data_IF_393744833898
#
_entry.id   IF_393744833898
#
_cell.length_a   1.000
_cell.length_b   1.000
_cell.length_c   1.000
_cell.angle_alpha   90.00
_cell.angle_beta   90.00
_cell.angle_gamma   90.00
#
_symmetry.space_group_name_H-M   'P 1'
#
loop_
_entity.id
_entity.type
_entity.pdbx_description
1 polymer ?
#
# COMPACT_ATOMS: atom_id res chain seq x y z
N UNK A 1 -10.44 -15.99 25.88
CA UNK A 1 -9.41 -15.32 26.30
C UNK A 1 -10.03 -13.55 26.60
N UNK A 2 -9.49 -13.29 27.60
CA UNK A 2 -9.89 -11.91 28.08
C UNK A 2 -9.55 -10.84 27.35
N UNK A 3 -9.94 -9.60 27.14
CA UNK A 3 -9.73 -8.88 26.20
C UNK A 3 -8.10 -8.10 26.75
N UNK A 4 -7.97 -8.50 28.01
CA UNK A 4 -6.31 -7.75 28.01
C UNK A 4 -5.31 -8.59 27.55
N UNK A 5 -5.69 -10.21 27.23
CA UNK A 5 -4.32 -10.74 27.06
C UNK A 5 -4.62 -10.91 25.35
N UNK A 6 -5.66 -10.41 24.84
CA UNK A 6 -5.28 -10.04 23.30
C UNK A 6 -4.70 -8.75 23.23
N UNK A 7 -4.97 -7.37 23.76
CA UNK A 7 -4.21 -6.64 23.67
C UNK A 7 -3.20 -7.26 24.20
N UNK A 8 -2.37 -7.32 24.80
CA UNK A 8 -0.78 -7.88 25.65
C UNK A 8 -0.37 -8.89 23.96
N UNK A 9 -0.80 -9.36 23.82
CA UNK A 9 -0.21 -10.30 22.85
C UNK A 9 0.12 -9.31 21.59
N UNK A 10 -1.17 -8.63 21.33
CA UNK A 10 -0.98 -7.69 19.77
C UNK A 10 0.52 -6.61 20.69
N UNK A 11 0.70 -6.34 21.40
CA UNK A 11 1.56 -5.36 21.91
C UNK A 11 2.69 -6.17 21.57
N UNK A 12 3.07 -7.84 22.14
CA UNK A 12 3.89 -8.40 22.22
C UNK A 12 4.96 -8.78 20.79
N UNK A 13 3.51 -8.87 19.62
CA UNK A 13 4.31 -9.09 18.42
C UNK A 13 4.65 -7.65 17.76
N UNK A 14 3.79 -6.40 17.94
CA UNK A 14 4.55 -5.21 17.38
C UNK A 14 5.76 -5.26 18.01
N UNK A 15 5.61 -5.17 19.63
CA UNK A 15 7.51 -5.43 20.22
C UNK A 15 8.49 -6.14 19.07
N UNK A 16 7.96 -7.40 18.81
CA UNK A 16 9.42 -8.52 18.54
C UNK A 16 9.14 -8.37 17.05
N UNK A 17 8.33 -7.44 16.38
CA UNK A 17 8.87 -6.57 14.95
C UNK A 17 9.54 -5.86 15.04
N UNK A 18 9.85 -4.62 16.04
CA UNK A 18 10.49 -3.58 15.96
C UNK A 18 12.23 -4.79 16.46
N UNK A 19 11.94 -5.59 17.41
CA UNK A 19 13.61 -6.44 17.08
C UNK A 19 13.82 -6.86 16.29
N UNK A 20 13.13 -7.77 15.24
CA UNK A 20 13.35 -8.24 14.07
C UNK A 20 14.04 -6.99 12.96
N UNK A 21 13.98 -5.70 13.24
CA UNK A 21 14.76 -4.65 12.22
C UNK A 21 16.04 -4.95 12.94
N UNK A 22 16.37 -5.39 14.00
CA UNK A 22 17.91 -5.30 14.61
C UNK A 22 18.67 -6.65 14.23
N UNK A 23 17.84 -7.46 14.23
CA UNK A 23 18.35 -8.65 13.40
C UNK A 23 19.22 -8.83 11.51
N UNK A 24 20.13 -8.86 11.91
CA UNK A 24 20.94 -9.26 10.13
C UNK A 24 19.96 -10.22 9.31
N UNK A 25 19.33 -9.10 8.17
CA UNK A 25 18.85 -10.44 7.16
C UNK A 25 19.17 -10.23 5.83
N UNK A 26 19.03 -11.20 5.06
CA UNK A 26 19.76 -11.78 3.73
C UNK A 26 19.44 -11.51 2.32
N UNK A 27 18.54 -10.81 2.41
CA UNK A 27 17.95 -10.08 1.10
C UNK A 27 17.19 -10.90 -0.31
N UNK A 28 15.96 -11.27 0.08
CA UNK A 28 15.73 -12.67 -0.42
C UNK A 28 14.42 -12.02 -1.70
N UNK A 29 13.19 -10.97 -1.03
CA UNK A 29 12.02 -10.57 -2.06
C UNK A 29 12.45 -9.92 -3.21
N UNK A 30 13.52 -9.24 -3.15
CA UNK A 30 14.49 -8.20 -4.03
C UNK A 30 15.41 -8.12 -3.76
N UNK A 31 16.45 -7.88 -5.34
CA UNK A 31 18.03 -7.54 -5.22
C UNK A 31 18.21 -6.34 -4.33
N UNK A 32 16.89 -5.67 -4.71
CA UNK A 32 17.67 -4.32 -3.85
C UNK A 32 16.49 -3.69 -2.69
N UNK A 33 15.94 -4.83 -2.01
CA UNK A 33 15.07 -4.62 -1.20
C UNK A 33 15.22 -3.89 -0.10
N UNK A 34 16.37 -3.50 0.66
CA UNK A 34 17.39 -2.65 1.30
C UNK A 34 17.76 -1.28 0.95
N UNK A 35 18.12 -1.23 -0.12
CA UNK A 35 18.76 -0.28 -0.84
C UNK A 35 18.17 0.35 -1.92
N UNK A 36 16.87 0.55 -2.02
CA UNK A 36 15.87 0.58 -2.75
C UNK A 36 16.12 2.34 -2.77
N UNK A 37 15.92 2.69 -1.67
CA UNK A 37 15.71 4.07 -1.16
C UNK A 37 17.00 4.79 0.13
N UNK A 38 17.92 3.76 0.33
CA UNK A 38 18.65 4.04 1.49
C UNK A 38 19.99 4.60 0.30
N UNK A 39 20.39 3.75 -0.33
CA UNK A 39 21.69 3.83 -1.63
C UNK A 39 21.87 5.76 -1.79
N UNK A 40 20.51 5.90 -2.84
CA UNK A 40 20.41 7.29 -3.76
C UNK A 40 20.88 8.34 -2.30
N UNK A 41 20.20 7.99 -1.15
CA UNK A 41 20.30 8.77 0.35
C UNK A 41 21.32 9.15 0.76
N UNK A 42 22.12 7.59 0.54
CA UNK A 42 23.26 7.71 1.52
C UNK A 42 24.48 8.30 1.19
N UNK A 43 24.95 8.06 -0.24
CA UNK A 43 25.58 9.12 -0.90
C UNK A 43 25.15 10.74 -0.48
N UNK A 44 23.87 11.45 -1.20
CA UNK A 44 23.00 12.58 -1.06
C UNK A 44 23.89 12.89 0.88
N UNK A 45 23.57 12.62 1.51
CA UNK A 45 23.36 12.94 2.74
C UNK A 45 24.26 12.85 3.94
N UNK A 46 25.10 11.07 3.36
CA UNK A 46 26.16 10.68 4.40
C UNK A 46 27.03 11.24 3.42
N UNK A 47 27.81 11.57 2.32
CA UNK A 47 28.46 11.13 1.67
C UNK A 47 29.31 9.97 1.27
N UNK A 48 28.65 9.27 1.50
CA UNK A 48 29.10 8.09 1.00
C UNK A 48 29.31 7.09 0.05
N UNK A 49 29.72 6.50 -0.76
CA UNK A 49 29.68 6.05 -2.03
C UNK A 49 28.69 4.36 -2.20
N UNK A 50 27.93 4.85 -2.78
CA UNK A 50 27.09 3.87 -3.19
C UNK A 50 26.67 3.38 -4.88
N UNK A 51 26.19 2.11 -4.78
CA UNK A 51 25.33 1.69 -6.29
C UNK A 51 24.50 2.33 -6.60
N UNK A 52 23.97 3.19 -7.07
CA UNK A 52 22.90 4.24 -7.72
C UNK A 52 22.38 2.72 -8.48
N UNK A 53 20.79 2.55 -8.40
CA UNK A 53 20.66 1.92 -9.41
C UNK A 53 20.01 3.14 -11.05
N UNK A 54 20.29 2.58 -12.15
CA UNK A 54 19.61 3.29 -12.62
C UNK A 54 18.62 4.49 -13.01
N UNK A 55 17.49 3.59 -12.45
CA UNK A 55 16.16 3.97 -12.14
C UNK A 55 15.94 5.41 -11.22
N UNK A 56 17.28 6.06 -10.84
CA UNK A 56 17.53 7.02 -9.52
C UNK A 56 18.77 7.96 -9.95
N UNK A 57 18.92 7.82 -11.55
CA UNK A 57 19.74 9.04 -12.47
C UNK A 57 18.93 9.54 -13.39
N UNK A 58 20.16 11.06 -13.19
CA UNK A 58 19.64 12.21 -13.96
C UNK A 58 19.39 12.06 -15.15
N UNK A 59 19.69 11.30 -15.78
CA UNK A 59 19.17 10.72 -16.93
C UNK A 59 18.10 9.65 -17.26
N UNK A 60 17.83 9.02 -16.05
CA UNK A 60 16.48 8.21 -16.15
C UNK A 60 15.72 8.32 -15.03
N UNK A 61 15.22 9.60 -14.77
CA UNK A 61 14.12 9.84 -13.35
C UNK A 61 13.11 9.05 -13.39
N UNK A 62 13.28 7.89 -12.76
CA UNK A 62 11.50 7.35 -12.88
C UNK A 62 11.03 7.21 -12.06
N UNK A 63 11.80 7.25 -10.71
CA UNK A 63 11.34 6.69 -9.49
C UNK A 63 11.54 8.45 -8.60
N UNK A 64 9.94 8.54 -8.16
CA UNK A 64 10.26 9.77 -6.95
C UNK A 64 11.17 9.12 -5.94
N UNK A 65 12.02 10.24 -5.54
CA UNK A 65 12.41 10.47 -4.13
C UNK A 65 12.20 11.52 -3.68
N UNK A 66 10.96 12.33 -3.37
CA UNK A 66 10.12 12.91 -2.39
C UNK A 66 9.79 12.42 -1.24
N UNK A 67 9.14 11.12 -1.19
CA UNK A 67 8.52 10.14 0.24
C UNK A 67 9.98 9.76 0.78
N UNK A 68 10.86 9.19 -0.17
CA UNK A 68 12.23 8.93 0.45
C UNK A 68 13.18 9.81 1.16
N UNK A 69 13.06 10.75 0.93
CA UNK A 69 13.68 12.32 1.69
C UNK A 69 13.15 11.98 2.63
N UNK A 70 11.36 12.64 2.33
CA UNK A 70 11.12 13.13 3.45
C UNK A 70 10.77 12.12 4.86
N UNK A 71 10.93 10.49 4.37
CA UNK A 71 11.03 9.81 5.81
C UNK A 71 12.32 9.26 6.03
N UNK A 72 13.37 9.52 5.01
CA UNK A 72 15.34 8.98 5.95
C UNK A 72 15.94 9.85 5.61
N UNK A 73 15.57 11.19 4.83
CA UNK A 73 16.42 12.29 5.02
C UNK A 73 17.04 12.97 6.09
N UNK A 74 16.07 13.32 6.97
CA UNK A 74 15.96 14.26 8.12
C UNK A 74 16.92 13.33 9.07
N UNK A 75 16.73 12.15 9.04
CA UNK A 75 17.43 11.09 10.04
C UNK A 75 19.22 10.59 9.25
N UNK A 76 19.25 10.56 8.20
CA UNK A 76 21.18 10.56 7.91
C UNK A 76 21.63 12.18 7.66
N UNK A 77 20.90 13.04 7.85
CA UNK A 77 21.02 14.46 7.55
C UNK A 77 21.44 14.40 9.35
N UNK A 78 20.82 14.36 10.37
CA UNK A 78 20.99 14.25 11.63
C UNK A 78 22.21 13.65 12.13
N UNK A 79 21.85 12.13 11.72
CA UNK A 79 23.13 11.17 11.72
C UNK A 79 24.33 11.66 10.97
N UNK A 80 24.68 12.32 10.02
CA UNK A 80 25.75 13.01 9.67
C UNK A 80 26.21 14.13 10.75
N UNK A 81 25.61 14.99 10.49
CA UNK A 81 25.92 15.80 11.78
C UNK A 81 25.88 15.81 13.28
N UNK A 82 25.97 14.79 13.76
CA UNK A 82 26.05 14.33 14.85
C UNK A 82 27.18 13.60 14.63
N UNK A 83 27.63 12.28 13.72
CA UNK A 83 29.00 11.62 14.19
C UNK A 83 29.78 12.00 12.82
N UNK A 84 29.77 12.90 12.32
CA UNK A 84 31.06 13.39 11.18
C UNK A 84 32.25 13.81 11.62
N UNK A 85 32.51 14.15 13.44
CA UNK A 85 33.72 14.47 13.83
C UNK A 85 34.93 13.74 14.66
N UNK A 86 33.76 12.45 15.09
CA UNK A 86 34.26 11.39 16.17
C UNK A 86 34.22 10.36 15.66
N UNK A 87 33.35 9.73 14.58
CA UNK A 87 33.13 8.23 14.47
C UNK A 87 32.86 7.73 12.84
N UNK A 88 33.30 8.21 11.84
CA UNK A 88 32.98 7.85 10.49
C UNK A 88 33.42 6.59 10.57
N UNK A 89 34.92 6.14 11.43
CA UNK A 89 35.08 4.77 11.38
C UNK A 89 33.82 3.83 11.60
N UNK A 90 33.24 4.23 12.60
CA UNK A 90 31.94 3.44 13.63
C UNK A 90 31.07 3.63 12.76
N UNK A 91 30.57 4.12 11.56
CA UNK A 91 29.69 3.82 10.87
C UNK A 91 29.53 2.97 10.37
N UNK A 92 29.15 1.67 10.98
CA UNK A 92 29.03 0.23 10.16
C UNK A 92 28.32 0.18 9.10
N UNK A 93 28.12 -0.16 8.34
CA UNK A 93 27.30 -0.30 7.11
C UNK A 93 26.10 -1.26 7.78
N UNK A 94 25.84 -2.04 9.13
CA UNK A 94 24.65 -2.32 9.55
C UNK A 94 23.75 -0.57 9.94
N UNK A 95 24.48 0.09 10.08
CA UNK A 95 23.53 1.37 10.75
C UNK A 95 22.75 1.64 9.42
N UNK A 96 23.39 2.29 8.14
CA UNK A 96 22.76 2.36 6.99
C UNK A 96 21.64 1.92 6.51
N UNK A 97 21.49 0.43 6.76
CA UNK A 97 20.37 -0.49 6.34
C UNK A 97 19.58 -0.45 7.49
N UNK A 98 19.89 -0.21 8.83
CA UNK A 98 18.92 -0.93 9.84
C UNK A 98 18.34 0.70 10.22
N UNK A 99 18.42 1.73 9.94
CA UNK A 99 17.88 2.85 10.49
C UNK A 99 16.43 3.22 9.56
N UNK A 100 16.77 2.60 8.11
CA UNK A 100 15.65 3.42 7.06
C UNK A 100 15.02 1.84 7.27
N UNK A 101 15.00 0.90 7.94
CA UNK A 101 14.21 -0.34 8.24
C UNK A 101 13.47 0.35 9.39
N UNK A 102 14.17 0.51 10.55
CA UNK A 102 13.17 0.90 11.49
C UNK A 102 12.14 1.99 11.65
N UNK A 103 12.94 3.35 10.64
CA UNK A 103 11.75 4.11 10.54
C UNK A 103 10.38 3.65 9.28
N UNK A 104 10.54 2.93 8.62
CA UNK A 104 9.30 1.91 8.02
C UNK A 104 8.78 1.34 8.98
N UNK A 105 9.19 0.83 9.80
CA UNK A 105 8.53 -0.40 11.13
C UNK A 105 7.55 1.15 11.62
N UNK A 106 8.00 2.08 12.28
CA UNK A 106 7.95 3.25 13.42
C UNK A 106 6.81 4.03 12.61
N UNK A 107 6.87 3.89 11.01
CA UNK A 107 5.98 4.68 10.12
C UNK A 107 4.53 3.21 10.23
N UNK A 108 4.40 2.61 10.38
CA UNK A 108 3.98 1.67 10.47
C UNK A 108 3.34 0.88 11.19
N UNK A 109 3.31 1.90 12.58
CA UNK A 109 2.99 1.39 13.92
C UNK A 109 2.84 3.14 14.68
N UNK A 110 3.29 4.58 14.12
CA UNK A 110 3.47 5.35 15.28
C UNK A 110 3.07 6.89 14.10
N UNK A 111 2.02 7.27 13.55
CA UNK A 111 1.93 8.49 13.45
C UNK A 111 0.39 9.49 14.39
N UNK A 112 -0.03 8.32 14.57
CA UNK A 112 -1.19 8.84 15.93
C UNK A 112 -2.01 7.36 16.26
N UNK A 113 -2.64 7.68 17.21
CA UNK A 113 -3.40 6.74 17.72
C UNK A 113 -4.82 6.21 16.65
N UNK A 114 -4.64 7.21 15.63
CA UNK A 114 -5.73 6.92 14.63
C UNK A 114 -5.45 6.57 13.22
N UNK A 115 -3.87 6.70 13.04
CA UNK A 115 -3.10 6.27 12.03
C UNK A 115 -2.43 5.71 11.94
N UNK A 116 -2.06 4.55 13.12
CA UNK A 116 -1.65 3.62 12.94
C UNK A 116 -2.25 2.52 11.79
N UNK A 117 -1.74 1.95 11.19
CA UNK A 117 -2.40 0.95 10.42
C UNK A 117 -2.86 -0.21 10.68
N UNK A 118 -2.80 -0.58 11.86
CA UNK A 118 -3.55 -1.57 12.93
C UNK A 118 -4.53 -0.66 13.38
N UNK A 119 -4.70 0.46 13.86
CA UNK A 119 -6.37 1.87 14.18
C UNK A 119 -6.85 1.55 12.92
N UNK A 120 -6.41 1.86 11.77
CA UNK A 120 -6.96 2.49 10.59
C UNK A 120 -7.72 0.53 9.86
N UNK A 121 -7.10 0.00 10.14
CA UNK A 121 -7.88 -1.62 9.98
C UNK A 121 -8.82 -1.91 10.79
N UNK A 122 -8.68 -1.39 12.66
CA UNK A 122 -9.62 -1.60 13.06
C UNK A 122 -11.16 -0.72 13.55
N UNK A 123 -11.04 0.07 12.83
CA UNK A 123 -12.04 1.30 12.23
C UNK A 123 -12.62 0.92 11.30
N UNK A 124 -11.92 0.51 9.71
CA UNK A 124 -12.60 0.07 8.77
C UNK A 124 -13.06 -1.33 9.09
N UNK A 125 -13.26 -2.48 10.12
CA UNK A 125 -13.44 -3.18 10.43
C UNK A 125 -14.81 -2.79 11.09
N UNK A 126 -14.64 -1.75 12.12
CA UNK A 126 -15.91 -1.43 13.09
C UNK A 126 -16.85 -1.19 12.19
N UNK A 127 -16.70 -0.21 11.31
CA UNK A 127 -17.41 0.07 9.86
C UNK A 127 -17.91 -0.69 8.93
N UNK A 128 -17.27 -1.15 8.62
CA UNK A 128 -18.09 -2.74 7.80
C UNK A 128 -18.79 -3.25 8.23
N UNK A 129 -18.17 -3.67 9.85
CA UNK A 129 -19.40 -5.13 9.63
C UNK A 129 -20.58 -4.62 11.06
N UNK A 130 -20.60 -3.12 10.92
CA UNK A 130 -21.39 -2.57 12.18
C UNK A 130 -21.17 -3.32 13.83
N UNK A 131 -20.15 -3.83 14.17
CA UNK A 131 -19.86 -4.51 15.34
C UNK A 131 -18.99 -3.46 15.61
N UNK A 132 -19.95 -3.21 17.06
CA UNK A 132 -19.45 -2.56 18.33
C UNK A 132 -18.49 -3.23 19.29
N UNK A 133 -18.09 -4.77 19.01
CA UNK A 133 -17.56 -5.64 19.39
C UNK A 133 -15.77 -4.78 19.42
N UNK A 134 -15.88 -4.74 20.80
CA UNK A 134 -13.91 -4.46 20.43
C UNK A 134 -13.32 -5.55 20.57
N UNK A 135 -13.83 -6.71 20.65
CA UNK A 135 -12.94 -8.07 20.66
C UNK A 135 -12.71 -8.14 18.23
N UNK A 136 -13.88 -7.68 17.75
CA UNK A 136 -13.85 -8.18 16.06
C UNK A 136 -12.33 -7.43 16.03
N UNK A 137 -12.46 -6.28 17.12
CA UNK A 137 -11.08 -5.36 15.67
C UNK A 137 -9.73 -5.48 16.37
N UNK A 138 -9.98 -6.09 17.30
CA UNK A 138 -8.61 -6.84 18.22
C UNK A 138 -7.84 -8.18 17.17
N UNK A 139 -8.92 -8.88 17.02
CA UNK A 139 -8.47 -9.95 16.08
C UNK A 139 -8.39 -9.97 14.80
N UNK A 140 -8.99 -8.37 13.81
CA UNK A 140 -8.09 -8.47 12.50
C UNK A 140 -6.72 -7.61 13.18
N UNK A 141 -6.68 -7.32 14.27
CA UNK A 141 -5.09 -6.12 14.54
C UNK A 141 -4.06 -7.57 14.73
N UNK A 142 -4.64 -8.53 15.11
CA UNK A 142 -3.88 -9.80 15.42
C UNK A 142 -4.01 -10.63 14.64
N UNK A 143 -4.52 -11.07 13.67
CA UNK A 143 -4.58 -11.52 12.77
C UNK A 143 -3.35 -10.74 11.42
N UNK A 144 -3.36 -9.09 11.21
CA UNK A 144 -2.59 -8.39 10.60
C UNK A 144 -1.36 -8.49 11.09
N UNK A 145 -0.74 -8.34 12.64
CA UNK A 145 0.06 -8.20 13.17
C UNK A 145 1.21 -9.70 13.17
N UNK A 146 0.20 -11.15 13.19
CA UNK A 146 1.28 -12.51 13.25
C UNK A 146 1.27 -12.78 11.81
N UNK A 147 0.84 -12.08 10.62
CA UNK A 147 1.30 -12.02 9.41
C UNK A 147 2.84 -12.37 9.25
N UNK A 148 3.47 -12.85 8.36
CA UNK A 148 5.05 -12.75 7.72
C UNK A 148 5.30 -11.58 7.31
N UNK A 149 4.28 -10.81 6.17
CA UNK A 149 4.47 -9.79 5.94
C UNK A 149 4.53 -8.30 6.67
N UNK A 150 4.34 -8.55 8.11
CA UNK A 150 4.80 -8.21 8.60
C UNK A 150 5.69 -7.68 9.32
N UNK A 151 6.10 -8.77 9.80
CA UNK A 151 7.85 -9.34 10.11
C UNK A 151 8.91 -9.19 9.07
N UNK A 152 7.97 -9.30 7.49
CA UNK A 152 9.18 -9.05 6.56
C UNK A 152 9.36 -7.51 5.69
N UNK A 153 7.89 -7.44 4.86
CA UNK A 153 7.82 -6.43 3.75
C UNK A 153 7.78 -5.37 4.35
N UNK A 154 6.84 -5.00 5.36
CA UNK A 154 6.88 -3.96 6.68
C UNK A 154 7.40 -3.21 7.15
N UNK A 155 9.37 -4.08 6.97
CA UNK A 155 10.15 -3.54 8.34
C UNK A 155 11.09 -2.79 6.71
N UNK A 156 11.08 -3.20 5.60
CA UNK A 156 11.83 -2.97 4.62
C UNK A 156 11.05 -1.71 3.55
N UNK A 157 12.32 -1.28 2.74
CA UNK A 157 12.00 0.07 2.08
C UNK A 157 11.50 -0.04 1.32
N UNK A 158 9.62 -0.86 1.11
CA UNK A 158 9.46 -1.05 -0.10
C UNK A 158 8.92 0.24 -0.65
N UNK A 159 8.19 0.97 -1.34
CA UNK A 159 7.12 1.54 -1.73
C UNK A 159 5.75 0.77 -1.63
N UNK A 160 5.92 -0.36 -2.18
CA UNK A 160 5.01 -1.29 -1.83
C UNK A 160 4.24 -0.84 -0.41
N UNK A 161 4.60 -0.88 0.86
CA UNK A 161 4.29 -0.58 2.10
C UNK A 161 3.91 0.38 2.12
N UNK A 162 4.23 1.26 1.42
CA UNK A 162 3.94 2.97 1.63
C UNK A 162 1.95 2.55 0.57
N UNK A 163 2.03 2.39 -0.35
CA UNK A 163 0.82 2.26 -1.10
C UNK A 163 -0.26 1.05 -0.26
N UNK A 164 0.47 0.58 0.92
CA UNK A 164 -0.33 -0.26 1.78
C UNK A 164 -0.86 0.69 2.85
N UNK A 165 0.11 1.91 3.01
CA UNK A 165 -0.94 2.58 4.29
C UNK A 165 -1.73 3.46 3.57
N UNK A 166 -0.89 3.99 2.45
CA UNK A 166 -2.28 4.85 1.82
C UNK A 166 -3.31 4.62 1.28
N UNK A 167 -3.29 2.74 0.94
CA UNK A 167 -4.72 2.30 0.47
C UNK A 167 -5.78 2.32 2.04
N UNK A 168 -4.96 1.98 2.97
CA UNK A 168 -5.89 1.89 4.57
C UNK A 168 -5.87 3.41 4.84
N UNK A 169 -5.45 4.58 4.88
CA UNK A 169 -5.67 5.85 4.51
C UNK A 169 -6.77 6.21 3.53
N UNK A 170 -6.49 6.18 2.47
CA UNK A 170 -7.82 6.35 1.83
C UNK A 170 -9.57 5.35 1.64
N UNK A 171 -9.44 4.28 2.26
CA UNK A 171 -10.23 3.37 2.97
C UNK A 171 -11.13 4.20 4.20
N UNK A 172 -10.31 4.49 4.63
CA UNK A 172 -10.31 4.95 5.96
C UNK A 172 -11.49 6.59 5.67
N UNK A 173 -10.75 7.50 5.34
CA UNK A 173 -11.09 8.93 4.94
C UNK A 173 -12.45 8.63 4.17
N UNK A 174 -13.02 7.68 3.29
CA UNK A 174 -13.69 7.38 2.35
C UNK A 174 -14.93 6.92 3.77
N UNK A 175 -15.12 6.03 4.12
CA UNK A 175 -15.84 5.23 4.91
C UNK A 175 -16.45 6.45 6.54
N UNK A 176 -15.30 7.05 6.68
CA UNK A 176 -15.41 8.18 7.66
C UNK A 176 -16.06 8.94 7.23
N UNK A 177 -16.30 9.75 5.75
CA UNK A 177 -16.76 11.01 5.17
C UNK A 177 -18.09 10.50 4.87
N UNK A 178 -18.23 9.28 4.28
CA UNK A 178 -19.84 8.74 4.56
C UNK A 178 -20.91 8.59 5.31
N UNK A 179 -20.02 8.18 7.04
CA UNK A 179 -20.61 8.08 8.21
C UNK A 179 -21.20 9.28 8.75
N UNK A 180 -19.98 10.10 8.53
CA UNK A 180 -20.42 11.42 9.17
C UNK A 180 -20.95 12.45 8.59
N UNK A 181 -20.97 12.48 7.12
CA UNK A 181 -22.07 12.68 6.09
C UNK A 181 -21.10 14.09 5.24
N UNK A 182 -19.81 14.57 5.96
CA UNK A 182 -19.01 15.42 5.16
C UNK A 182 -18.54 14.48 3.67
N UNK A 183 -17.87 16.37 2.85
CA UNK A 183 -16.83 15.52 1.77
C UNK A 183 -15.60 16.16 2.51
N UNK A 184 -14.72 15.09 1.68
CA UNK A 184 -13.14 14.67 1.76
C UNK A 184 -12.50 15.06 0.29
N UNK A 185 -12.80 15.89 -0.23
CA UNK A 185 -12.20 15.25 -1.51
C UNK A 185 -10.61 16.30 -1.49
N UNK A 186 -10.52 17.01 -0.49
CA UNK A 186 -8.45 17.67 -0.52
C UNK A 186 -7.79 16.47 -0.02
N UNK A 187 -8.33 15.72 1.22
CA UNK A 187 -8.00 14.65 1.60
C UNK A 187 -7.33 13.27 0.35
N UNK A 188 -8.42 13.49 -0.33
CA UNK A 188 -8.74 12.26 -1.28
C UNK A 188 -7.92 12.61 -2.28
N UNK A 189 -7.60 14.18 -2.92
CA UNK A 189 -6.85 14.26 -3.75
C UNK A 189 -5.13 14.17 -3.37
N UNK A 190 -4.80 14.60 -2.09
CA UNK A 190 -3.79 14.73 -1.44
C UNK A 190 -3.33 12.99 -1.62
N UNK A 191 -3.81 12.14 -1.06
CA UNK A 191 -3.49 10.37 -0.70
C UNK A 191 -3.42 10.03 -2.17
N UNK A 192 -4.52 10.75 -3.17
CA UNK A 192 -4.01 10.19 -4.41
C UNK A 192 -2.96 10.62 -5.37
N UNK A 193 -2.09 11.77 -5.30
CA UNK A 193 -1.27 12.32 -5.66
C UNK A 193 0.06 11.67 -4.72
N UNK A 194 -0.14 11.82 -3.95
CA UNK A 194 1.09 11.09 -3.16
C UNK A 194 1.28 9.25 -3.49
N UNK A 195 0.24 8.73 -3.71
CA UNK A 195 0.26 7.35 -4.33
C UNK A 195 0.72 7.46 -5.50
N UNK A 196 0.41 8.06 -6.67
CA UNK A 196 0.80 8.03 -7.96
C UNK A 196 1.71 8.45 -8.32
N UNK A 197 2.63 9.49 -7.34
CA UNK A 197 4.45 10.01 -7.12
C UNK A 197 5.04 8.50 -6.63
N UNK A 198 4.46 8.12 -5.85
CA UNK A 198 4.88 7.06 -4.92
C UNK A 198 5.48 6.12 -5.63
N UNK A 199 4.09 5.25 -6.68
CA UNK A 199 4.10 4.49 -7.34
C UNK A 199 2.63 4.79 -8.69
N UNK A 200 2.54 4.66 -9.84
CA UNK A 200 1.78 4.60 -10.48
C UNK A 200 0.17 3.56 -10.42
N UNK A 201 1.04 2.63 -10.28
CA UNK A 201 -0.13 1.44 -9.89
C UNK A 201 -1.15 1.56 -8.61
N UNK A 202 -0.56 2.13 -7.79
CA UNK A 202 -1.36 3.07 -6.54
C UNK A 202 -3.20 2.82 -7.00
N UNK A 203 -3.22 3.81 -8.56
CA UNK A 203 -4.38 4.26 -8.89
C UNK A 203 -5.57 2.76 -8.97
N UNK A 204 -4.98 1.90 -9.37
CA UNK A 204 -5.41 0.33 -9.65
C UNK A 204 -6.09 0.34 -8.26
N UNK A 205 -5.59 0.51 -6.91
CA UNK A 205 -5.85 0.11 -5.44
C UNK A 205 -7.07 1.19 -5.60
N UNK A 206 -6.93 2.20 -5.63
CA UNK A 206 -7.99 3.65 -5.37
C UNK A 206 -8.65 3.99 -6.48
N UNK A 207 -9.38 3.38 -7.06
CA UNK A 207 -10.35 3.41 -8.48
C UNK A 207 -11.18 2.97 -7.83
N UNK A 208 -11.37 1.86 -7.38
CA UNK A 208 -12.91 1.41 -6.48
C UNK A 208 -13.54 2.16 -5.29
N UNK A 209 -12.40 2.29 -4.44
CA UNK A 209 -13.11 3.43 -3.57
C UNK A 209 -13.22 4.88 -3.70
N UNK A 210 -12.51 5.03 -4.70
CA UNK A 210 -12.68 6.88 -5.06
C UNK A 210 -13.93 6.75 -6.04
N UNK A 211 -14.39 6.32 -7.19
CA UNK A 211 -15.38 5.58 -7.78
C UNK A 211 -16.93 5.74 -6.92
N UNK A 212 -16.58 5.30 -5.72
CA UNK A 212 -17.80 5.00 -4.40
C UNK A 212 -17.82 6.20 -4.14
N UNK A 213 -16.92 6.84 -3.47
CA UNK A 213 -17.02 7.93 -3.26
C UNK A 213 -17.63 9.07 -3.75
N UNK A 214 -17.30 9.35 -5.41
CA UNK A 214 -17.93 9.79 -6.49
C UNK A 214 -19.06 9.83 -6.76
N UNK A 215 -19.75 7.90 -6.89
CA UNK A 215 -20.91 8.30 -7.37
C UNK A 215 -21.61 8.31 -6.10
N UNK A 216 -21.58 8.40 -4.92
CA UNK A 216 -22.50 8.57 -3.63
C UNK A 216 -23.43 10.18 -3.59
N UNK A 217 -24.67 9.67 -4.32
CA UNK A 217 -25.70 10.34 -4.15
C UNK A 217 -25.78 11.14 -2.96
N UNK A 218 -26.52 12.13 -3.23
CA UNK A 218 -26.72 13.13 -2.03
C UNK A 218 -28.38 12.87 -2.98
N UNK A 219 -29.13 12.05 -1.64
CA UNK A 219 -30.45 11.79 -1.61
C UNK A 219 -31.79 12.28 -2.31
N UNK A 220 -31.96 13.60 -2.87
CA UNK A 220 -32.95 13.84 -3.04
C UNK A 220 -33.06 14.04 -4.67
N UNK A 221 -32.64 13.66 -5.71
CA UNK A 221 -32.86 13.95 -7.27
C UNK A 221 -32.78 12.51 -8.00
N UNK A 222 -33.52 12.31 -8.52
CA UNK A 222 -33.68 11.26 -9.86
C UNK A 222 -33.14 11.83 -11.12
N UNK A 223 -33.13 12.82 -11.59
CA UNK A 223 -32.75 13.32 -12.95
C UNK A 223 -31.62 12.56 -13.12
N UNK A 224 -31.23 11.86 -14.71
CA UNK A 224 -30.21 11.57 -15.12
C UNK A 224 -29.37 12.81 -14.80
N UNK A 225 -29.02 13.73 -15.23
CA UNK A 225 -28.45 15.39 -15.33
C UNK A 225 -28.23 15.47 -14.34
N UNK A 226 -28.81 15.73 -13.57
CA UNK A 226 -28.24 16.26 -12.20
C UNK A 226 -26.96 15.16 -11.34
N UNK A 227 -27.80 14.17 -11.58
CA UNK A 227 -26.43 12.89 -11.24
C UNK A 227 -24.91 12.92 -11.52
N UNK A 228 -25.30 13.18 -13.50
CA UNK A 228 -23.51 13.66 -14.04
C UNK A 228 -23.21 14.77 -13.38
N UNK A 229 -24.17 15.86 -12.98
CA UNK A 229 -23.53 17.39 -12.59
C UNK A 229 -22.96 16.88 -11.47
N UNK A 230 -23.10 16.30 -10.11
CA UNK A 230 -22.76 15.47 -9.32
C UNK A 230 -21.18 15.11 -9.02
N UNK A 231 -21.56 13.69 -10.22
CA UNK A 231 -20.44 13.41 -10.29
C UNK A 231 -19.05 13.70 -10.72
N UNK A 232 -19.00 14.69 -11.86
CA UNK A 232 -18.49 15.75 -11.95
C UNK A 232 -17.59 17.11 -11.49
N UNK A 233 -18.97 17.18 -10.75
CA UNK A 233 -18.68 18.06 -9.33
C UNK A 233 -17.63 17.71 -8.17
N UNK A 234 -18.11 16.65 -7.82
CA UNK A 234 -17.28 15.51 -6.44
C UNK A 234 -15.66 14.98 -7.32
N UNK A 235 -15.74 14.89 -8.69
CA UNK A 235 -14.76 14.35 -9.95
C UNK A 235 -13.43 15.89 -9.65
N UNK A 236 -14.03 17.21 -9.94
CA UNK A 236 -13.54 18.16 -10.21
C UNK A 236 -12.89 18.84 -8.90
N UNK A 237 -13.74 18.48 -7.76
CA UNK A 237 -13.52 18.74 -6.70
C UNK A 237 -12.38 18.07 -5.66
N UNK A 238 -11.81 17.24 -6.14
CA UNK A 238 -10.69 16.02 -5.91
C UNK A 238 -9.43 17.18 -6.49
N UNK A 239 -9.53 17.91 -7.80
CA UNK A 239 -8.19 18.37 -8.56
C UNK A 239 -7.58 19.43 -8.03
N UNK A 240 -7.94 20.26 -7.61
CA UNK A 240 -7.18 21.13 -6.80
C UNK A 240 -6.12 20.74 -5.55
N UNK A 241 -6.84 19.68 -4.64
CA UNK A 241 -5.44 18.86 -3.94
C UNK A 241 -4.56 18.05 -4.38
N UNK A 242 -4.98 17.48 -5.46
CA UNK A 242 -4.30 16.40 -6.19
C UNK A 242 -2.80 17.30 -7.22
N UNK A 243 -3.31 18.36 -7.93
CA UNK A 243 -2.45 19.14 -8.65
C UNK A 243 -1.41 19.84 -7.71
N UNK A 244 -2.11 20.30 -6.24
CA UNK A 244 -0.86 21.12 -5.40
C UNK A 244 0.32 20.06 -5.12
N UNK A 245 -0.45 18.87 -4.56
CA UNK A 245 0.60 18.14 -4.18
C UNK A 245 1.61 17.47 -5.60
N UNK A 246 0.92 17.15 -6.38
CA UNK A 246 1.84 16.83 -7.38
C UNK A 246 2.72 17.81 -7.65
N UNK A 247 2.97 18.97 -7.78
CA UNK A 247 3.46 20.36 -8.38
C UNK A 247 4.83 19.97 -6.86
N UNK A 248 4.24 19.95 -5.87
CA UNK A 248 5.12 19.69 -4.52
C UNK A 248 6.22 18.82 -5.38
N UNK A 249 5.65 17.35 -5.68
CA UNK A 249 6.25 16.10 -6.25
C UNK A 249 7.26 16.43 -7.25
N UNK A 250 6.48 17.22 -8.07
CA UNK A 250 7.42 17.34 -9.72
C UNK A 250 8.36 18.32 -9.31
N UNK A 251 8.67 19.33 -8.69
CA UNK A 251 9.82 20.26 -7.89
C UNK A 251 10.65 19.81 -6.98
N UNK A 252 10.42 19.01 -5.89
CA UNK A 252 11.18 18.10 -4.88
C UNK A 252 12.22 16.71 -6.06
N UNK A 253 10.97 16.27 -7.21
CA UNK A 253 12.00 15.36 -7.61
C UNK A 253 12.90 15.76 -8.74
N UNK A 254 12.50 17.39 -9.19
CA UNK A 254 13.15 17.86 -9.98
C UNK A 254 14.91 18.45 -9.87
N UNK A 255 14.57 19.00 -8.25
CA UNK A 255 15.89 19.56 -7.08
C UNK A 255 16.65 18.17 -6.68
N UNK A 256 15.59 16.87 -6.22
CA UNK A 256 16.57 15.84 -6.55
C UNK A 256 17.22 15.24 -7.67
N UNK A 257 17.02 15.49 -9.08
CA UNK A 257 18.07 15.42 -10.21
C UNK A 257 18.47 15.87 -10.93
N UNK A 258 19.06 17.38 -9.95
CA UNK A 258 20.15 18.18 -10.12
C UNK A 258 19.43 18.52 -11.30
N UNK A 259 18.40 18.91 -11.89
CA UNK A 259 17.79 19.13 -13.17
C UNK A 259 17.19 21.01 -12.75
N UNK A 260 16.98 21.49 -11.77
CA UNK A 260 16.19 22.32 -10.96
C UNK A 260 16.98 23.20 -9.86
N UNK A 261 17.43 24.28 -9.85
CA UNK A 261 18.16 24.79 -8.49
C UNK A 261 17.06 25.80 -7.85
N UNK A 262 17.27 26.39 -6.88
CA UNK A 262 16.58 27.08 -6.00
C UNK A 262 16.40 28.49 -6.58
N UNK A 263 17.77 28.87 -7.99
CA UNK A 263 17.40 29.99 -8.20
C UNK A 263 16.78 30.53 -9.50
N UNK A 264 16.62 28.68 -10.29
CA UNK A 264 15.91 28.88 -11.49
C UNK A 264 14.47 29.13 -11.16
N UNK A 265 13.70 28.47 -9.47
CA UNK A 265 12.20 28.96 -9.35
C UNK A 265 12.00 30.06 -9.01
N UNK A 266 12.91 30.63 -8.21
CA UNK A 266 12.89 32.14 -8.28
C UNK A 266 12.70 33.21 -9.36
N UNK A 267 13.93 32.94 -10.59
CA UNK A 267 14.36 33.50 -11.46
C UNK A 267 13.60 33.04 -12.71
N UNK A 268 13.66 31.93 -13.49
CA UNK A 268 13.60 31.53 -14.67
C UNK A 268 11.90 31.50 -14.71
N UNK A 269 11.38 31.83 -16.47
CA UNK A 269 9.77 31.83 -16.47
C UNK A 269 9.80 30.14 -16.39
N UNK A 270 8.44 29.79 -15.86
CA UNK A 270 7.84 28.55 -16.25
C UNK A 270 8.03 27.95 -17.20
N UNK A 271 7.77 28.74 -18.35
CA UNK A 271 8.00 28.10 -19.88
C UNK A 271 8.95 27.59 -20.52
N UNK A 272 10.25 28.06 -19.68
CA UNK A 272 11.78 27.93 -20.03
C UNK A 272 12.15 27.02 -19.39
N UNK A 273 11.50 26.98 -18.48
CA UNK A 273 11.82 25.46 -16.99
C UNK A 273 11.18 24.14 -18.25
N UNK A 274 9.98 24.28 -19.05
CA UNK A 274 9.50 23.18 -19.18
C UNK A 274 10.39 22.89 -20.54
N UNK A 275 10.31 23.92 -21.07
CA UNK A 275 11.03 23.80 -22.75
C UNK A 275 12.28 22.92 -22.72
N UNK A 276 13.80 23.19 -21.42
CA UNK A 276 14.40 23.28 -21.33
C UNK A 276 14.73 21.83 -20.17
N UNK A 277 13.48 21.00 -20.65
CA UNK A 277 13.00 19.79 -19.88
C UNK A 277 13.71 19.34 -18.52
N UNK A 278 13.95 20.90 -17.98
CA UNK A 278 13.97 20.66 -16.56
C UNK A 278 13.06 20.14 -15.23
N UNK A 279 11.97 20.24 -15.74
CA UNK A 279 10.88 19.67 -14.78
C UNK A 279 10.95 18.09 -14.84
N UNK A 280 10.89 17.56 -13.82
CA UNK A 280 10.71 16.01 -13.64
C UNK A 280 9.46 14.99 -13.24
N UNK A 281 9.09 14.89 -14.53
CA UNK A 281 7.41 13.92 -14.09
C UNK A 281 7.66 12.49 -13.93
N UNK A 282 8.17 11.95 -12.89
CA UNK A 282 9.10 10.50 -12.12
C UNK A 282 7.04 9.41 -12.84
N UNK A 283 6.12 10.20 -12.62
CA UNK A 283 5.14 8.87 -13.04
C UNK A 283 4.63 8.61 -14.23
N UNK A 284 5.14 9.90 -15.05
CA UNK A 284 5.36 10.04 -16.41
C UNK A 284 6.13 9.01 -17.14
N UNK A 285 7.35 9.09 -17.04
CA UNK A 285 8.74 8.68 -17.00
C UNK A 285 8.80 7.10 -16.71
N UNK A 286 7.60 6.83 -15.78
CA UNK A 286 7.85 5.25 -15.18
C UNK A 286 6.94 4.83 -16.69
N UNK A 287 5.68 5.15 -16.43
CA UNK A 287 4.83 4.61 -17.63
C UNK A 287 5.12 5.12 -18.73
N UNK A 288 5.50 5.82 -19.30
CA UNK A 288 6.40 5.66 -20.67
C UNK A 288 7.42 4.70 -20.67
N UNK A 289 8.49 4.18 -19.68
CA UNK A 289 9.47 2.81 -19.70
C UNK A 289 9.00 1.97 -19.76
N UNK A 290 7.26 1.72 -19.08
CA UNK A 290 6.82 0.80 -18.92
C UNK A 290 5.71 -0.04 -19.79
N UNK A 291 5.39 1.17 -20.61
CA UNK A 291 4.64 0.77 -22.09
C UNK A 291 5.18 0.29 -22.91
N UNK A 292 6.76 -0.26 -23.06
CA UNK A 292 7.60 -0.66 -24.09
C UNK A 292 7.42 -2.34 -23.68
N UNK A 293 7.44 -3.30 -24.87
CA UNK A 293 7.12 -4.67 -23.89
C UNK A 293 8.32 -5.16 -24.20
N UNK A 294 9.59 -4.52 -24.49
CA UNK A 294 11.28 -4.85 -25.03
C UNK A 294 11.33 -4.44 -23.44
N UNK A 295 11.07 -3.91 -22.58
CA UNK A 295 11.76 -3.06 -21.04
C UNK A 295 10.83 -4.55 -20.26
N UNK A 296 9.76 -4.66 -20.41
CA UNK A 296 9.34 -5.87 -19.85
C UNK A 296 9.59 -7.14 -19.82
N UNK A 297 10.47 -7.77 -21.09
CA UNK A 297 10.70 -8.88 -21.31
C UNK A 297 11.89 -9.13 -20.53
N UNK A 298 12.95 -7.78 -20.16
CA UNK A 298 14.41 -8.21 -18.95
C UNK A 298 13.37 -8.56 -17.86
N UNK A 299 12.18 -8.19 -17.20
CA UNK A 299 11.83 -8.89 -15.84
C UNK A 299 11.15 -9.93 -16.00
N UNK A 300 11.27 -10.72 -16.74
CA UNK A 300 10.32 -12.13 -16.53
C UNK A 300 9.08 -11.87 -17.47
N UNK A 301 8.57 -12.88 -17.81
CA UNK A 301 7.40 -12.90 -18.29
C UNK A 301 6.31 -13.89 -17.82
N UNK A 302 4.90 -13.71 -17.12
CA UNK A 302 4.23 -14.50 -16.13
C UNK A 302 3.09 -14.76 -17.14
N UNK A 303 2.22 -15.75 -16.39
CA UNK A 303 0.96 -15.81 -17.48
C UNK A 303 0.22 -15.28 -16.31
N UNK A 304 -0.72 -14.88 -16.93
CA UNK A 304 -1.64 -13.47 -16.64
C UNK A 304 -2.58 -14.32 -15.17
N UNK A 305 -2.62 -15.69 -15.39
CA UNK A 305 -2.94 -16.52 -13.63
C UNK A 305 -2.40 -16.64 -12.43
N UNK A 306 -1.14 -16.06 -12.67
CA UNK A 306 0.09 -16.14 -11.87
C UNK A 306 -0.34 -15.38 -10.81
N UNK A 307 -0.83 -13.94 -10.56
CA UNK A 307 -1.26 -13.14 -9.22
C UNK A 307 -2.09 -14.14 -8.80
N UNK A 308 -3.51 -14.86 -9.42
CA UNK A 308 -4.17 -15.45 -8.76
C UNK A 308 -4.06 -16.70 -8.29
N UNK A 309 -3.23 -17.57 -9.25
CA UNK A 309 -3.20 -19.09 -7.97
C UNK A 309 -2.30 -18.83 -7.39
N UNK A 310 -1.02 -17.75 -7.64
CA UNK A 310 0.50 -17.96 -6.53
C UNK A 310 0.82 -16.64 -5.90
N UNK A 311 0.36 -16.15 -6.57
CA UNK A 311 0.83 -14.85 -5.29
C UNK A 311 -0.30 -14.52 -4.62
N UNK A 312 -1.32 -14.53 -5.14
CA UNK A 312 -2.06 -14.50 -4.00
C UNK A 312 -2.33 -15.76 -2.30
N UNK A 313 -2.33 -17.21 -2.51
CA UNK A 313 -1.93 -17.54 -1.59
C UNK A 313 -0.57 -17.70 -0.76
N UNK A 314 0.58 -17.23 -1.69
CA UNK A 314 1.68 -16.76 -1.11
C UNK A 314 1.71 -15.57 0.12
N UNK A 315 1.04 -14.49 -0.43
CA UNK A 315 1.20 -13.31 0.28
C UNK A 315 0.09 -13.43 1.30
N UNK A 316 -1.10 -13.78 1.30
CA UNK A 316 -2.10 -14.04 2.25
C UNK A 316 -2.87 -15.39 2.88
N UNK A 317 -1.82 -16.04 2.49
CA UNK A 317 -2.33 -17.90 3.30
C UNK A 317 -3.54 -18.02 3.01
N UNK A 318 -3.98 -18.54 4.53
CA UNK A 318 -5.39 -18.88 5.06
C UNK A 318 -6.55 -17.83 4.75
N UNK A 319 -6.00 -16.34 4.37
CA UNK A 319 -7.34 -15.96 4.16
C UNK A 319 -7.06 -15.31 2.47
N UNK A 320 -6.01 -16.41 1.68
CA UNK A 320 -6.66 -16.68 0.34
C UNK A 320 -7.84 -17.30 0.56
N UNK A 321 -7.48 -18.40 0.78
CA UNK A 321 -8.87 -20.11 0.81
C UNK A 321 -9.99 -19.39 1.15
N UNK A 322 -10.49 -18.45 2.42
CA UNK A 322 -11.29 -17.77 2.58
C UNK A 322 -12.13 -16.88 1.56
N UNK A 323 -11.19 -15.85 1.02
CA UNK A 323 -11.71 -15.00 -0.19
C UNK A 323 -12.33 -15.97 -1.19
N UNK A 324 -11.58 -16.78 -1.90
CA UNK A 324 -12.07 -18.02 -3.10
C UNK A 324 -13.54 -18.73 -2.47
N UNK A 325 -13.24 -19.03 -1.42
CA UNK A 325 -14.25 -19.92 -0.67
C UNK A 325 -15.79 -18.82 -0.80
N UNK A 326 -15.70 -17.73 -0.56
CA UNK A 326 -16.65 -16.52 -0.20
C UNK A 326 -16.97 -15.91 -1.18
N UNK A 327 -15.89 -16.24 -2.66
CA UNK A 327 -16.49 -15.98 -3.75
C UNK A 327 -17.29 -17.09 -4.67
N UNK A 328 -16.71 -18.28 -4.54
CA UNK A 328 -17.22 -19.11 -4.97
C UNK A 328 -19.11 -19.35 -4.27
N UNK A 329 -18.72 -19.24 -2.78
CA UNK A 329 -20.47 -19.40 -2.49
C UNK A 329 -21.66 -18.46 -3.00
N UNK A 330 -20.86 -16.69 -3.38
CA UNK A 330 -21.58 -15.78 -3.51
C UNK A 330 -21.92 -15.98 -4.75
N UNK A 331 -20.96 -16.33 -5.97
CA UNK A 331 -21.31 -16.89 -6.97
C UNK A 331 -22.04 -17.73 -7.44
N UNK A 332 -22.15 -18.97 -6.95
CA UNK A 332 -23.06 -20.21 -7.05
C UNK A 332 -24.85 -19.73 -6.20
N UNK A 333 -24.57 -18.64 -5.20
CA UNK A 333 -25.75 -17.93 -5.04
C UNK A 333 -26.39 -17.45 -6.12
N UNK A 334 -25.62 -16.48 -6.93
CA UNK A 334 -26.35 -16.20 -7.69
C UNK A 334 -27.10 -16.62 -8.90
N UNK A 335 -26.24 -18.19 -9.08
CA UNK A 335 -26.50 -18.69 -10.14
C UNK A 335 -27.43 -19.51 -9.77
N UNK A 336 -27.31 -20.24 -9.10
CA UNK A 336 -28.49 -21.22 -8.38
C UNK A 336 -30.15 -20.89 -8.13
N UNK A 337 -29.66 -19.20 -7.57
CA UNK A 337 -30.95 -18.22 -7.51
C UNK A 337 -31.69 -17.85 -8.72
N UNK A 338 -30.70 -17.62 -9.98
CA UNK A 338 -31.37 -17.75 -11.22
C UNK A 338 -32.09 -18.76 -12.12
N UNK A 339 -31.99 -19.82 -11.48
CA UNK A 339 -32.35 -21.21 -11.60
C UNK A 339 -33.97 -21.34 -11.69
N UNK A 340 -34.40 -20.45 -10.20
CA UNK A 340 -35.65 -21.07 -9.79
C UNK A 340 -37.19 -19.95 -9.94
N UNK A 341 -36.67 -18.72 -10.20
CA UNK A 341 -37.65 -17.19 -10.11
C UNK A 341 -36.55 -16.23 -9.63
N UNK A 342 -36.89 -15.78 -10.42
CA UNK A 342 -36.39 -13.98 -9.58
C UNK A 342 -34.60 -13.30 -10.69
N UNK A 343 -35.46 -12.22 -12.02
CA UNK A 343 -34.98 -11.35 -12.46
C UNK A 343 -34.49 -10.01 -11.02
N UNK A 344 -35.22 -10.63 -9.79
CA UNK A 344 -35.84 -9.57 -8.68
C UNK A 344 -34.61 -9.60 -7.80
N UNK A 345 -33.43 -10.88 -8.05
CA UNK A 345 -32.20 -11.11 -6.79
C UNK A 345 -31.40 -10.22 -7.15
N UNK A 346 -30.49 -10.31 -8.75
CA UNK A 346 -29.40 -8.94 -8.99
C UNK A 346 -30.03 -7.69 -8.98
N UNK A 347 -31.74 -7.35 -9.20
CA UNK A 347 -31.84 -5.99 -9.05
C UNK A 347 -32.17 -5.81 -7.38
N UNK A 348 -32.39 -6.74 -6.90
CA UNK A 348 -32.47 -6.17 -5.32
C UNK A 348 -30.88 -6.29 -4.90
N UNK A 349 -29.78 -7.04 -5.19
CA UNK A 349 -28.58 -6.77 -5.33
C UNK A 349 -28.28 -5.32 -5.22
N UNK A 350 -28.48 -5.06 -6.34
CA UNK A 350 -27.90 -3.57 -7.29
C UNK A 350 -28.81 -2.67 -6.45
N UNK A 351 -30.29 -2.63 -6.08
CA UNK A 351 -31.27 -1.85 -5.32
C UNK A 351 -30.48 -2.09 -3.54
N UNK A 352 -29.69 -2.69 -2.84
CA UNK A 352 -29.55 -2.45 -1.81
C UNK A 352 -27.70 -2.68 -1.49
N UNK A 353 -27.35 -2.39 -2.42
CA UNK A 353 -26.16 -1.55 -2.84
C UNK A 353 -26.29 -0.30 -3.10
N UNK A 354 -27.04 0.65 -3.88
CA UNK A 354 -27.26 1.96 -4.27
C UNK A 354 -27.99 2.42 -3.36
N UNK A 355 -28.83 2.20 -2.73
CA UNK A 355 -29.95 2.36 -1.55
C UNK A 355 -29.83 2.68 -0.15
N UNK A 356 -29.16 1.58 0.43
CA UNK A 356 -28.57 1.42 1.55
C UNK A 356 -26.98 2.18 2.33
N UNK A 357 -26.82 2.60 3.48
CA UNK A 357 -25.31 2.74 3.64
C UNK A 357 -25.56 2.10 4.65
N UNK A 358 -25.60 0.47 4.40
CA UNK A 358 -25.19 -1.13 5.07
C UNK A 358 -24.06 -1.41 5.21
N UNK A 359 -24.08 -1.97 6.25
CA UNK A 359 -22.25 -2.84 6.34
C UNK A 359 -21.83 -3.82 4.95
N UNK A 360 -23.47 -3.88 3.94
CA UNK A 360 -23.32 -4.88 3.47
C UNK A 360 -22.40 -3.99 1.79
N UNK A 361 -23.28 -2.58 1.72
CA UNK A 361 -22.53 -1.84 0.86
C UNK A 361 -20.69 -1.60 0.77
N UNK A 362 -19.95 -1.73 2.47
CA UNK A 362 -18.92 -1.37 2.59
C UNK A 362 -17.86 -2.93 2.58
N UNK A 363 -19.16 -3.90 2.23
CA UNK A 363 -17.96 -5.27 1.86
C UNK A 363 -18.09 -5.56 0.74
N UNK A 364 -19.28 -5.29 -0.18
CA UNK A 364 -18.91 -4.85 -1.55
C UNK A 364 -17.79 -4.36 -2.71
N UNK A 365 -17.77 -2.98 -1.80
CA UNK A 365 -16.41 -2.23 -1.91
C UNK A 365 -15.18 -2.91 -1.97
N UNK A 366 -15.06 -3.54 -0.58
CA UNK A 366 -13.59 -4.10 -0.64
C UNK A 366 -13.64 -5.44 -1.55
N UNK A 367 -14.57 -6.44 -1.69
CA UNK A 367 -14.35 -7.28 -2.79
C UNK A 367 -14.08 -6.80 -3.82
N UNK A 368 -14.94 -5.75 -4.53
CA UNK A 368 -14.66 -4.84 -5.83
C UNK A 368 -13.26 -4.65 -5.75
N UNK A 369 -12.55 -3.49 -4.61
CA UNK A 369 -11.11 -3.59 -4.66
C UNK A 369 -10.46 -4.56 -4.95
N UNK A 370 -10.62 -5.84 -4.27
CA UNK A 370 -9.79 -6.88 -4.11
C UNK A 370 -10.12 -7.63 -5.85
N UNK A 371 -10.84 -7.91 -6.32
CA UNK A 371 -11.00 -8.36 -7.09
C UNK A 371 -10.73 -7.35 -8.77
N UNK A 372 -10.73 -6.36 -8.38
CA UNK A 372 -10.87 -5.68 -9.82
C UNK A 372 -9.29 -5.33 -9.77
N UNK A 373 -8.86 -4.70 -8.35
CA UNK A 373 -7.09 -4.78 -8.46
C UNK A 373 -6.34 -5.47 -9.03
N UNK A 374 -6.51 -7.33 -8.29
CA UNK A 374 -6.43 -8.57 -8.73
C UNK A 374 -6.24 -8.73 -10.65
N UNK A 375 -7.64 -8.04 -10.66
CA UNK A 375 -7.32 -8.78 -12.48
C UNK A 375 -6.64 -7.47 -13.32
N UNK A 376 -6.86 -6.03 -12.45
CA UNK A 376 -6.02 -5.56 -13.30
C UNK A 376 -4.41 -5.69 -13.43
N UNK A 377 -3.94 -5.99 -12.38
CA UNK A 377 -2.53 -6.01 -12.13
C UNK A 377 -2.40 -7.39 -13.25
N UNK A 378 -3.00 -8.60 -12.86
CA UNK A 378 -2.76 -9.80 -13.76
C UNK A 378 -2.76 -9.25 -15.34
N UNK A 379 -3.15 -8.14 -15.52
CA UNK A 379 -3.05 -7.96 -17.05
C UNK A 379 -1.86 -6.81 -17.46
N UNK A 380 -0.82 -6.65 -16.46
CA UNK A 380 0.23 -6.08 -16.70
C UNK A 380 1.04 -7.56 -16.64
N UNK A 381 2.38 -7.73 -17.24
CA UNK A 381 2.95 -8.82 -17.55
C UNK A 381 3.68 -8.96 -16.34
N UNK A 382 4.08 -8.28 -15.34
CA UNK A 382 4.93 -8.35 -14.20
C UNK A 382 4.04 -8.55 -12.93
N UNK A 383 4.26 -9.76 -12.99
CA UNK A 383 3.65 -10.55 -11.92
C UNK A 383 4.30 -11.06 -10.09
N UNK A 384 5.23 -10.14 -9.33
CA UNK A 384 5.86 -10.11 -8.48
C UNK A 384 5.04 -9.92 -7.17
N UNK A 385 5.01 -11.03 -6.29
CA UNK A 385 3.69 -11.22 -5.30
C UNK A 385 3.79 -10.08 -4.49
N UNK A 386 4.90 -9.15 -4.34
CA UNK A 386 4.95 -7.65 -3.63
C UNK A 386 4.08 -7.07 -3.81
N UNK A 387 3.69 -7.03 -5.61
CA UNK A 387 2.20 -5.92 -5.79
C UNK A 387 0.92 -6.09 -5.33
N UNK A 388 1.04 -7.41 -4.96
CA UNK A 388 -0.54 -7.27 -4.65
C UNK A 388 -0.80 -6.91 -2.71
N UNK A 389 0.81 -5.84 -2.18
CA UNK A 389 0.35 -5.92 -0.60
C UNK A 389 -0.55 -4.85 -0.32
N UNK A 390 -1.16 -3.90 -1.42
CA UNK A 390 -1.84 -3.63 -0.63
C UNK A 390 -3.34 -3.80 -0.39
N UNK A 391 -3.53 -4.99 -1.02
CA UNK A 391 -4.85 -5.85 -0.57
C UNK A 391 -4.87 -6.21 0.54
N UNK A 392 -3.78 -6.57 1.32
CA UNK A 392 -4.25 -7.05 2.81
C UNK A 392 -5.03 -6.12 3.72
N UNK A 393 -5.24 -5.05 3.09
CA UNK A 393 -6.12 -3.84 3.88
C UNK A 393 -7.67 -4.23 3.69
N UNK A 394 -7.96 -4.60 2.70
CA UNK A 394 -9.56 -4.59 2.37
C UNK A 394 -9.42 -6.39 2.74
N UNK A 395 -8.41 -7.43 2.34
CA UNK A 395 -8.69 -8.70 2.76
C UNK A 395 -9.26 -9.11 4.45
N UNK A 396 -7.93 -8.22 5.30
CA UNK A 396 -7.97 -8.51 6.57
C UNK A 396 -9.92 -7.73 7.41
N UNK A 397 -9.99 -6.42 6.65
CA UNK A 397 -11.23 -5.66 6.94
C UNK A 397 -12.49 -6.91 6.85
N UNK A 398 -12.72 -7.61 5.79
CA UNK A 398 -13.19 -8.26 5.61
C UNK A 398 -13.28 -9.86 6.90
N UNK A 399 -12.13 -10.59 6.24
CA UNK A 399 -11.71 -11.86 6.90
C UNK A 399 -11.36 -11.91 8.20
N UNK A 400 -10.23 -11.18 8.81
CA UNK A 400 -9.80 -11.01 10.04
C UNK A 400 -10.35 -11.52 11.16
N UNK A 401 -11.37 -10.97 11.55
CA UNK A 401 -12.31 -11.59 12.72
C UNK A 401 -13.08 -12.98 12.28
N UNK A 402 -13.17 -13.16 11.07
CA UNK A 402 -13.83 -14.63 11.15
C UNK A 402 -12.76 -15.48 11.30
N UNK A 403 -11.40 -14.90 10.72
CA UNK A 403 -10.60 -16.52 10.77
C UNK A 403 -9.91 -16.34 12.65
N UNK A 404 -9.91 -15.31 12.94
CA UNK A 404 -9.61 -15.33 14.32
C UNK A 404 -10.66 -15.85 15.35
N UNK A 405 -11.91 -15.89 14.99
CA UNK A 405 -12.57 -16.75 15.46
C UNK A 405 -12.43 -18.26 15.43
N UNK A 406 -12.38 -18.61 14.03
CA UNK A 406 -12.44 -20.23 13.31
C UNK A 406 -10.71 -20.69 14.30
N UNK A 407 -10.21 -19.84 14.03
CA UNK A 407 -8.76 -20.37 14.94
C UNK A 407 -8.82 -20.90 16.49
N UNK A 408 -9.93 -19.75 17.43
CA UNK A 408 -10.05 -19.97 18.52
C UNK A 408 -10.86 -21.25 18.67
N UNK A 409 -11.75 -21.80 17.28
CA UNK A 409 -12.82 -22.96 17.47
C UNK A 409 -11.87 -24.20 17.33
N UNK A 410 -11.55 -23.77 16.34
CA UNK A 410 -10.31 -24.99 16.38
C UNK A 410 -8.43 -24.59 16.42
N UNK A 411 -8.13 -25.68 17.32
CA UNK A 411 -6.26 -24.55 17.51
C UNK A 411 -5.54 -24.97 16.79
N UNK A 412 -6.00 -26.43 15.79
CA UNK A 412 -4.72 -26.75 14.69
C UNK A 412 -4.68 -26.25 14.02
N UNK A 413 -6.05 -25.32 13.19
CA UNK A 413 -5.78 -24.47 12.59
C UNK A 413 -4.97 -23.25 13.35
N UNK A 414 -4.78 -22.53 13.76
CA UNK A 414 -3.93 -21.59 14.36
C UNK A 414 -2.71 -22.19 14.79
N UNK A 415 -2.48 -23.33 15.28
CA UNK A 415 -0.85 -23.85 14.72
C UNK A 415 -0.64 -24.67 13.28
N UNK A 416 -1.32 -24.20 12.58
CA UNK A 416 -0.79 -24.53 11.23
C UNK A 416 -0.60 -22.75 10.65
N UNK A 417 -1.80 -22.05 11.14
CA UNK A 417 -1.27 -20.36 10.70
C UNK A 417 0.13 -20.04 11.44
N UNK A 418 0.44 -20.44 12.67
CA UNK A 418 1.64 -19.53 13.35
C UNK A 418 2.67 -20.42 12.56
N UNK A 419 2.79 -21.94 12.22
CA UNK A 419 3.96 -22.70 11.62
C UNK A 419 4.13 -21.86 9.98
N UNK A 420 3.14 -21.83 9.74
CA UNK A 420 3.36 -21.16 8.30
C UNK A 420 3.93 -19.66 8.05
N UNK A 421 3.96 -18.99 9.06
CA UNK A 421 3.87 -17.48 9.30
C UNK A 421 5.43 -17.72 9.74
N UNK A 422 5.60 -18.34 10.85
CA UNK A 422 7.15 -18.16 11.28
C UNK A 422 7.75 -19.21 10.20
N UNK A 423 7.64 -20.16 9.13
CA UNK A 423 8.22 -20.53 7.98
C UNK A 423 8.32 -19.72 7.18
N UNK A 424 7.06 -19.02 6.60
CA UNK A 424 7.83 -17.93 5.62
C UNK A 424 8.09 -16.53 6.34
N UNK A 425 8.31 -16.59 7.32
CA UNK A 425 9.33 -14.97 8.11
C UNK A 425 10.71 -15.86 7.83
N UNK A 426 11.08 -16.85 8.25
CA UNK A 426 12.16 -17.73 8.38
C UNK A 426 12.50 -17.43 6.81
N UNK A 427 12.09 -17.97 5.71
CA UNK A 427 12.08 -18.07 4.42
C UNK A 427 12.75 -16.61 3.90
N UNK A 428 11.74 -15.83 3.97
CA UNK A 428 11.56 -14.72 3.22
C UNK A 428 12.95 -13.44 4.23
N UNK A 429 12.89 -13.54 5.14
CA UNK A 429 14.14 -12.74 6.38
C UNK A 429 15.59 -13.42 6.27
N UNK A 430 15.52 -14.88 5.53
CA UNK A 430 17.15 -15.23 6.05
C UNK A 430 17.64 -16.24 4.88
N UNK A 431 16.70 -16.49 4.29
CA UNK A 431 17.32 -17.55 2.60
C UNK A 431 17.93 -16.36 1.89
N UNK A 432 19.28 -16.73 1.13
CA UNK A 432 20.05 -16.50 -0.02
C UNK A 432 19.43 -17.21 -1.00
N UNK A 433 19.35 -16.21 -2.10
CA UNK A 433 19.38 -16.68 -3.48
C UNK A 433 20.75 -16.62 -4.18
N UNK A 434 21.37 -17.10 -4.37
CA UNK A 434 22.61 -17.26 -4.69
C UNK A 434 22.27 -16.93 -6.62
N UNK A 435 21.86 -15.79 -6.68
CA UNK A 435 21.79 -15.26 -8.01
C UNK A 435 22.53 -13.94 -8.59
N UNK A 436 23.94 -13.79 -8.55
CA UNK A 436 24.89 -12.80 -9.05
C UNK A 436 25.17 -11.51 -8.39
N UNK A 437 25.95 -12.04 -7.31
CA UNK A 437 27.52 -11.03 -7.42
C UNK A 437 28.61 -12.10 -7.84
N UNK A 438 28.86 -12.30 -9.00
CA UNK A 438 30.01 -12.62 -9.57
C UNK A 438 31.08 -11.93 -9.16
N UNK A 439 31.88 -11.90 -8.02
CA UNK A 439 33.37 -11.16 -8.06
C UNK A 439 33.77 -10.69 -8.99
N UNK A 440 33.88 -9.31 -9.41
CA UNK A 440 34.73 -8.49 -10.22
C UNK A 440 35.21 -7.40 -8.82
#
# INVERSE_FOLDING_TARGET
MKHSRLKLLLYSLQTLRIIVVFIPQYGYIQPDEFHQFTEPLADRFLRVETLKCWEFTRNQPIRSMVIPQLLIGPMFWAFHNVFHSTLYQSLSSYWILVLPRFIMVRICFHFDRDLNLITQITHIVRMVNFDRSSTSKLYAALIHSSTYLAFTYYNRTFTNTIETILMALLLLVIIESKRQRYAVPTKIGSILAIGFFNRPTFVIFAAVPVMFWICSFKKHERNFWSIITEWMGNFLAILPSFLAVSFIFIIGDSIFYDRLDIMDILMENPMNMIDNNKLVITPWNFISYNIWPSNLANHGLHPVYFHSLVSMPLMFTLLTAAIYWDLIENVSKVFLFTSYRCRDGLMKIINDFCHNENPFRFRCILHLTIFISLLALSLIPHHEPRFLLPLIIPIISLYGDRIAKLMKKFPTLLVVWLITQIVLTIFYGRHYTIIIISTK
#
